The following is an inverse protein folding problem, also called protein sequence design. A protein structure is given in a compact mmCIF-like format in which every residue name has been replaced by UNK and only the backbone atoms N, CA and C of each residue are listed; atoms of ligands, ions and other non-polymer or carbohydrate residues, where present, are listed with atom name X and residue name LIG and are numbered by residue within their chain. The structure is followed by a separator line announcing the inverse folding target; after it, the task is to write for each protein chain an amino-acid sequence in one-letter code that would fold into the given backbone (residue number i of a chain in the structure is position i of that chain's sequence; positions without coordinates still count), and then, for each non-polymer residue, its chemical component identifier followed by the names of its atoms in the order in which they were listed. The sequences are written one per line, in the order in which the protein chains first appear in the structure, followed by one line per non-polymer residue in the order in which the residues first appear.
data_IF_741499347486
#
_entry.id   IF_741499347486
#
_cell.length_a   1.000
_cell.length_b   1.000
_cell.length_c   1.000
_cell.angle_alpha   90.00
_cell.angle_beta   90.00
_cell.angle_gamma   90.00
#
_symmetry.space_group_name_H-M   'P 1'
#
loop_
_entity.id
_entity.type
_entity.pdbx_description
1 polymer ?
#
# COMPACT_ATOMS: atom_id res chain seq x y z
N UNK A 1 7.11 6.16 15.93
CA UNK A 1 6.90 8.10 15.80
C UNK A 1 7.93 8.66 15.27
N UNK A 2 8.03 9.49 14.23
CA UNK A 2 8.92 10.08 13.63
C UNK A 2 7.92 11.45 13.45
N UNK A 3 9.21 13.08 13.48
CA UNK A 3 8.49 14.23 13.46
C UNK A 3 8.85 14.86 11.63
N UNK A 4 7.75 14.42 10.94
CA UNK A 4 8.08 14.92 9.66
C UNK A 4 8.31 16.40 9.24
N UNK A 5 8.67 17.78 9.59
CA UNK A 5 9.01 18.60 9.59
C UNK A 5 11.09 18.16 10.12
N UNK A 6 11.16 17.38 10.41
CA UNK A 6 12.67 17.30 10.88
C UNK A 6 12.98 16.25 9.93
N UNK A 7 13.37 16.51 8.49
CA UNK A 7 13.51 16.09 7.35
C UNK A 7 15.19 15.35 7.66
N UNK A 8 15.77 15.81 7.95
CA UNK A 8 17.32 15.22 8.05
C UNK A 8 17.59 14.15 8.89
N UNK A 9 16.30 14.05 9.54
CA UNK A 9 16.24 13.11 10.73
C UNK A 9 14.92 12.12 10.64
N UNK A 10 14.44 12.24 9.30
CA UNK A 10 13.23 11.21 9.27
C UNK A 10 13.91 10.25 9.04
N UNK A 11 14.73 9.34 8.55
CA UNK A 11 15.36 8.68 7.81
C UNK A 11 16.21 7.82 9.10
N UNK A 12 16.25 8.74 10.16
CA UNK A 12 17.74 8.65 11.53
C UNK A 12 16.76 7.29 12.06
N UNK A 13 17.46 5.96 12.46
CA UNK A 13 16.42 4.87 13.58
C UNK A 13 16.63 5.65 14.59
N UNK A 14 17.15 6.47 15.18
CA UNK A 14 17.28 6.71 16.29
C UNK A 14 15.90 7.73 16.82
N UNK A 15 15.34 8.66 15.56
CA UNK A 15 14.17 9.00 15.69
C UNK A 15 12.80 8.40 15.36
N UNK A 16 13.18 7.19 15.51
CA UNK A 16 11.90 5.95 15.10
C UNK A 16 11.35 5.19 16.63
N UNK A 17 10.31 6.04 17.13
CA UNK A 17 10.34 5.06 18.81
C UNK A 17 9.17 4.65 18.42
N UNK A 18 9.31 3.46 18.97
CA UNK A 18 8.26 2.07 19.41
C UNK A 18 7.43 2.59 20.17
N UNK A 19 5.96 3.18 20.31
CA UNK A 19 5.04 3.57 20.87
C UNK A 19 4.51 1.72 21.72
N UNK A 20 3.82 0.91 20.95
CA UNK A 20 3.20 -0.02 21.54
C UNK A 20 4.16 -1.43 20.72
N UNK A 21 4.09 -2.51 21.58
CA UNK A 21 4.25 -3.94 21.27
C UNK A 21 3.16 -4.55 21.58
N UNK A 22 2.71 -5.27 20.75
CA UNK A 22 1.61 -6.12 21.06
C UNK A 22 0.96 -7.13 20.14
N UNK A 23 2.05 -8.41 20.89
CA UNK A 23 2.17 -9.59 20.55
C UNK A 23 0.33 -10.81 20.45
N UNK A 24 -0.24 -10.00 19.90
CA UNK A 24 -1.89 -10.65 19.09
C UNK A 24 -1.99 -10.57 17.88
N UNK A 25 -3.70 -10.56 17.89
CA UNK A 25 -3.92 -11.32 16.15
C UNK A 25 -4.33 -9.98 15.76
N UNK A 26 -3.69 -9.55 14.61
CA UNK A 26 -4.41 -8.22 13.68
C UNK A 26 -5.69 -8.30 13.60
N UNK A 27 -6.60 -7.97 14.51
CA UNK A 27 -7.78 -7.85 14.10
C UNK A 27 -8.32 -6.69 14.74
N UNK A 28 -9.30 -5.89 14.27
CA UNK A 28 -9.81 -4.83 14.76
C UNK A 28 -10.03 -4.60 16.24
N UNK A 29 -11.21 -5.77 16.72
CA UNK A 29 -11.40 -5.70 18.07
C UNK A 29 -9.83 -6.17 19.37
N UNK A 30 -8.78 -6.81 19.05
CA UNK A 30 -7.74 -7.27 19.51
C UNK A 30 -6.84 -5.34 19.66
N UNK A 31 -6.92 -4.88 18.05
CA UNK A 31 -6.42 -3.05 18.46
C UNK A 31 -7.25 -2.27 18.48
N UNK A 32 -8.26 -2.46 18.69
CA UNK A 32 -9.36 -1.53 19.58
C UNK A 32 -8.80 -1.37 20.77
N UNK A 33 -8.64 -2.79 21.82
CA UNK A 33 -7.92 -2.93 22.95
C UNK A 33 -7.13 -2.60 23.01
N UNK A 34 -6.11 -3.04 22.43
CA UNK A 34 -4.70 -3.10 22.58
C UNK A 34 -3.91 -1.40 22.79
N UNK A 35 -4.54 -0.79 21.42
CA UNK A 35 -4.09 0.36 21.25
C UNK A 35 -5.01 1.62 21.82
N UNK A 36 -6.33 1.77 22.79
CA UNK A 36 -7.21 1.99 23.80
C UNK A 36 -6.26 3.55 24.31
N UNK A 37 -5.18 2.82 24.88
CA UNK A 37 -4.32 4.31 25.98
C UNK A 37 -3.87 5.28 24.79
N UNK A 38 -3.08 4.14 23.34
CA UNK A 38 -2.40 5.34 22.33
C UNK A 38 -3.34 6.04 21.75
N UNK A 39 -4.71 5.72 21.56
CA UNK A 39 -5.49 6.32 21.12
C UNK A 39 -6.13 7.64 21.88
N UNK A 40 -6.15 7.48 22.68
CA UNK A 40 -7.13 8.54 24.25
C UNK A 40 -5.59 9.51 24.07
N UNK A 41 -4.49 8.93 24.44
CA UNK A 41 -3.49 10.15 24.16
C UNK A 41 -2.76 10.97 23.11
N UNK A 42 -3.64 10.41 21.84
CA UNK A 42 -3.52 11.15 20.65
C UNK A 42 -4.67 12.09 20.34
N UNK A 43 -5.31 11.63 20.95
CA UNK A 43 -6.77 12.73 21.02
C UNK A 43 -6.45 13.45 21.93
N UNK A 44 -6.19 13.53 23.06
CA UNK A 44 -5.39 14.34 24.13
C UNK A 44 -4.55 15.73 23.18
N UNK A 45 -3.49 15.27 22.81
CA UNK A 45 -2.52 15.51 21.72
C UNK A 45 -2.94 16.10 21.00
N UNK A 46 -3.70 15.81 19.73
CA UNK A 46 -4.32 16.72 18.52
C UNK A 46 -5.70 17.83 19.35
N UNK A 47 -6.00 17.79 20.29
CA UNK A 47 -6.69 18.62 20.88
C UNK A 47 -6.41 20.23 21.97
N UNK A 48 -4.92 19.31 22.50
CA UNK A 48 -4.23 20.33 23.65
C UNK A 48 -2.90 20.92 22.91
N UNK A 49 -2.58 20.11 21.92
CA UNK A 49 -0.88 20.49 21.40
C UNK A 49 0.14 20.04 22.66
N UNK A 50 1.00 20.87 22.40
CA UNK A 50 2.05 20.63 23.79
C UNK A 50 2.96 22.29 23.83
N UNK A 51 2.84 22.55 24.86
CA UNK A 51 3.82 24.03 25.34
C UNK A 51 5.30 23.45 25.50
N UNK A 52 5.66 24.34 25.24
CA UNK A 52 7.56 24.27 25.41
C UNK A 52 7.52 25.36 26.63
N UNK A 53 8.77 24.68 27.07
CA UNK A 53 9.56 25.70 28.03
C UNK A 53 9.71 27.03 27.57
N UNK A 54 9.21 28.27 28.18
CA UNK A 54 9.03 29.46 27.68
C UNK A 54 7.78 30.07 26.85
N UNK A 55 6.69 29.15 27.04
CA UNK A 55 5.24 29.59 26.84
C UNK A 55 4.73 29.63 25.16
N UNK A 56 5.38 29.19 24.71
CA UNK A 56 5.61 28.65 23.21
C UNK A 56 4.39 27.73 23.30
N UNK A 57 3.50 27.69 22.44
CA UNK A 57 2.02 26.98 21.87
C UNK A 57 2.45 26.54 20.84
N UNK A 58 2.77 24.94 20.52
CA UNK A 58 2.85 24.28 19.54
C UNK A 58 1.22 23.08 18.91
N UNK A 59 0.81 24.02 18.05
CA UNK A 59 -0.47 22.59 17.79
C UNK A 59 0.55 21.44 17.06
N UNK A 60 -0.17 20.75 16.89
CA UNK A 60 -0.27 19.02 16.29
C UNK A 60 -0.97 18.66 15.39
N UNK A 61 -0.30 18.25 14.37
CA UNK A 61 -1.11 17.41 12.89
C UNK A 61 -0.50 16.24 13.07
N UNK A 62 -1.86 15.39 13.04
CA UNK A 62 -1.33 13.97 13.05
C UNK A 62 -1.58 13.19 11.50
N UNK A 63 -0.54 12.47 10.92
CA UNK A 63 -0.61 11.52 9.88
C UNK A 63 -0.40 10.20 10.45
N UNK A 64 -1.37 9.28 9.40
CA UNK A 64 -0.55 7.79 9.80
C UNK A 64 -0.67 7.38 8.12
N UNK A 65 0.02 6.23 7.86
CA UNK A 65 1.04 5.35 7.13
C UNK A 65 0.95 3.71 7.66
N UNK A 66 0.26 3.31 6.44
CA UNK A 66 1.01 1.35 6.64
C UNK A 66 0.52 0.91 5.65
N UNK A 67 0.93 -0.35 5.39
CA UNK A 67 0.13 -1.53 4.74
C UNK A 67 -1.13 -1.07 4.58
N UNK A 68 -1.50 -1.52 3.36
CA UNK A 68 -3.14 -1.71 3.03
C UNK A 68 -3.80 -2.59 4.22
N UNK A 69 -3.70 -3.44 4.67
CA UNK A 69 -4.22 -4.67 5.23
C UNK A 69 -4.64 -3.93 6.68
N UNK A 70 -3.45 -3.58 7.23
CA UNK A 70 -3.44 -2.83 8.52
C UNK A 70 -4.50 -1.11 8.43
N UNK A 71 -3.95 -0.72 7.41
CA UNK A 71 -4.94 0.78 7.24
C UNK A 71 -6.58 0.29 7.01
N UNK A 72 -6.70 -0.88 6.52
CA UNK A 72 -8.12 -1.07 6.27
C UNK A 72 -8.81 -1.48 7.36
N UNK A 73 -7.98 -2.26 8.55
CA UNK A 73 -8.49 -2.53 9.58
C UNK A 73 -8.72 -1.25 10.66
N UNK A 74 -7.52 -0.19 10.55
CA UNK A 74 -8.07 0.61 11.35
C UNK A 74 -9.17 1.78 11.11
N UNK A 75 -9.69 1.76 9.60
CA UNK A 75 -10.33 2.35 9.19
C UNK A 75 -11.65 1.70 9.12
N UNK A 76 -12.10 0.36 10.07
CA UNK A 76 -13.11 -0.06 10.20
C UNK A 76 -13.55 -0.66 8.90
N UNK A 77 -12.58 -0.84 7.18
CA UNK A 77 -13.19 -1.58 5.82
C UNK A 77 -13.28 -2.36 6.39
N UNK A 78 -14.72 -3.30 4.79
CA UNK A 78 -14.39 -4.31 4.54
C UNK A 78 -13.31 -4.74 3.71
N UNK A 79 -13.21 -5.82 3.44
CA UNK A 79 -12.34 -6.73 2.42
C UNK A 79 -12.07 -6.18 1.31
N UNK A 80 -10.59 -5.76 1.15
CA UNK A 80 -10.03 -5.05 -0.45
C UNK A 80 -11.05 -5.53 -1.81
N UNK A 81 -11.62 -6.86 -1.24
CA UNK A 81 -12.34 -7.90 -2.83
C UNK A 81 -13.81 -7.09 -2.72
N UNK A 82 -14.40 -6.24 -1.90
CA UNK A 82 -15.78 -5.68 -1.98
C UNK A 82 -16.31 -4.62 -2.75
N UNK A 83 -17.24 -4.76 -3.05
CA UNK A 83 -17.58 -3.46 -4.53
C UNK A 83 -17.18 -2.23 -4.09
N UNK A 84 -17.29 -1.72 -2.89
CA UNK A 84 -17.15 -0.53 -2.02
C UNK A 84 -15.24 -0.80 -1.32
N UNK A 85 -14.14 -0.46 -1.87
CA UNK A 85 -13.08 -0.78 -1.92
C UNK A 85 -12.33 0.88 -1.05
N UNK A 86 -12.77 1.60 -1.59
CA UNK A 86 -12.06 2.82 -1.70
C UNK A 86 -12.27 3.31 0.03
N UNK A 87 -11.45 3.70 0.78
CA UNK A 87 -11.42 4.52 1.95
C UNK A 87 -11.68 6.00 2.07
N UNK A 88 -10.99 6.64 0.57
CA UNK A 88 -11.23 8.62 0.40
C UNK A 88 -12.43 8.49 -0.27
N UNK A 89 -13.31 7.68 -0.90
CA UNK A 89 -14.32 7.75 -1.85
C UNK A 89 -15.34 6.88 -1.90
N UNK A 90 -16.58 6.93 -2.28
CA UNK A 90 -17.77 5.94 -2.33
C UNK A 90 -17.50 5.75 -3.83
N UNK A 91 -16.32 5.49 -4.74
CA UNK A 91 -16.31 4.55 -5.88
C UNK A 91 -16.81 3.05 -5.53
N UNK A 92 -17.05 2.46 -6.60
CA UNK A 92 -17.16 0.94 -6.93
C UNK A 92 -16.46 0.49 -7.58
N UNK A 93 -15.99 -0.94 -7.13
CA UNK A 93 -15.46 -1.69 -8.71
C UNK A 93 -15.56 -1.32 -10.17
N UNK A 94 -16.91 -0.85 -10.09
CA UNK A 94 -17.17 -0.78 -11.86
C UNK A 94 -16.84 0.71 -11.96
N UNK A 95 -16.38 1.48 -11.14
CA UNK A 95 -16.35 3.22 -11.85
C UNK A 95 -15.01 2.97 -11.73
N UNK A 96 -13.52 2.28 -11.03
CA UNK A 96 -12.92 1.59 -10.78
C UNK A 96 -11.47 3.13 -12.38
N UNK A 97 -11.78 3.38 -13.29
CA UNK A 97 -11.29 3.37 -14.51
C UNK A 97 -11.90 5.08 -14.49
N UNK A 98 -12.28 5.60 -13.47
CA UNK A 98 -12.63 7.14 -13.81
C UNK A 98 -11.40 7.64 -13.00
N UNK A 99 -11.33 8.53 -14.10
CA UNK A 99 -10.11 9.42 -13.44
C UNK A 99 -10.26 10.88 -12.85
N UNK A 100 -11.80 11.32 -12.82
CA UNK A 100 -11.72 12.66 -11.90
C UNK A 100 -12.68 12.33 -10.46
N UNK A 101 -11.96 11.52 -10.16
CA UNK A 101 -12.98 10.85 -8.43
C UNK A 101 -12.25 11.76 -7.72
N UNK A 102 -12.99 12.42 -6.71
CA UNK A 102 -12.33 13.47 -5.41
C UNK A 102 -12.61 12.64 -4.11
N UNK A 103 -11.64 12.78 -3.23
CA UNK A 103 -11.80 12.67 -2.01
C UNK A 103 -13.18 12.97 -1.23
N UNK A 104 -14.28 12.08 -1.47
CA UNK A 104 -15.71 12.69 -0.86
C UNK A 104 -16.37 12.29 0.86
N UNK A 105 -15.38 11.36 1.26
CA UNK A 105 -15.64 10.57 2.87
C UNK A 105 -15.03 11.72 3.52
N UNK A 106 -15.43 11.70 4.74
CA UNK A 106 -14.91 12.66 6.06
C UNK A 106 -14.63 11.75 7.28
N UNK A 107 -13.81 11.89 7.95
CA UNK A 107 -13.31 11.22 9.17
C UNK A 107 -14.62 11.38 10.07
N UNK A 108 -14.97 12.55 10.55
CA UNK A 108 -16.27 12.74 11.07
C UNK A 108 -17.21 12.15 11.07
N UNK A 109 -17.74 12.20 9.56
CA UNK A 109 -18.71 11.67 8.93
C UNK A 109 -18.84 9.91 9.33
N UNK A 110 -17.26 9.17 8.71
CA UNK A 110 -17.11 7.78 9.30
C UNK A 110 -17.44 7.27 10.58
N UNK A 111 -16.97 8.39 11.14
CA UNK A 111 -17.04 7.86 12.70
C UNK A 111 -18.47 7.30 13.27
N UNK A 112 -19.45 8.82 13.21
CA UNK A 112 -20.55 8.89 13.43
C UNK A 112 -21.63 7.42 12.61
N UNK A 113 -21.75 7.67 11.19
CA UNK A 113 -22.16 6.73 10.17
C UNK A 113 -21.32 6.07 9.31
N UNK A 114 -20.70 5.16 9.89
CA UNK A 114 -20.08 4.24 9.20
C UNK A 114 -21.01 2.99 8.45
N UNK A 115 -22.26 2.59 9.55
CA UNK A 115 -23.16 1.81 9.04
C UNK A 115 -23.67 1.98 7.79
N UNK A 116 -23.84 3.51 7.46
CA UNK A 116 -24.48 4.17 6.15
C UNK A 116 -23.76 4.39 5.51
N UNK A 117 -22.22 4.03 5.39
CA UNK A 117 -20.71 4.52 4.44
C UNK A 117 -21.05 3.06 4.05
N UNK A 118 -20.84 3.14 2.38
CA UNK A 118 -20.54 1.78 1.93
C UNK A 118 -19.06 1.79 2.02
N UNK A 119 -18.96 0.72 1.75
CA UNK A 119 -17.47 -0.24 1.71
C UNK A 119 -16.86 0.15 3.66
N UNK A 120 -17.47 1.05 4.89
CA UNK A 120 -17.10 0.84 5.76
C UNK A 120 -18.15 -0.20 6.92
N UNK A 121 -17.80 -0.84 8.08
CA UNK A 121 -18.26 -2.14 9.02
C UNK A 121 -17.85 -1.75 10.48
N UNK A 122 -17.02 -0.85 11.18
CA UNK A 122 -16.45 -0.68 12.51
C UNK A 122 -16.27 1.44 12.01
N UNK A 123 -16.29 1.65 13.58
CA UNK A 123 -15.51 2.73 13.74
C UNK A 123 -14.12 3.01 13.08
N UNK A 124 -13.55 3.88 12.74
CA UNK A 124 -12.00 3.83 12.63
C UNK A 124 -11.41 4.26 14.29
N UNK A 125 -10.62 3.38 14.10
CA UNK A 125 -9.56 3.64 15.80
C UNK A 125 -9.18 4.46 15.83
N UNK A 126 -8.25 5.32 14.81
CA UNK A 126 -7.82 6.24 14.91
C UNK A 126 -8.88 7.58 14.30
N UNK A 127 -9.51 8.15 14.82
CA UNK A 127 -10.75 8.98 14.43
C UNK A 127 -10.01 10.66 14.34
N UNK A 128 -9.18 10.58 15.37
CA UNK A 128 -8.54 11.94 15.78
C UNK A 128 -7.90 12.25 14.27
N UNK A 129 -7.29 11.44 13.30
CA UNK A 129 -6.65 11.58 11.98
C UNK A 129 -7.09 12.10 10.94
N UNK A 130 -7.42 13.17 10.15
CA UNK A 130 -7.88 13.45 9.02
C UNK A 130 -7.95 12.50 8.02
N UNK A 131 -8.71 12.47 7.19
CA UNK A 131 -9.15 11.77 6.21
C UNK A 131 -7.66 11.19 5.15
N UNK A 132 -7.74 12.91 4.71
CA UNK A 132 -6.84 13.01 3.79
C UNK A 132 -4.87 12.89 4.68
N UNK A 133 -5.11 12.84 6.10
CA UNK A 133 -3.85 12.50 6.50
C UNK A 133 -3.54 11.02 6.27
N UNK A 134 -4.58 10.10 5.70
CA UNK A 134 -3.93 8.50 5.81
C UNK A 134 -3.65 8.39 4.55
N UNK A 135 -2.36 8.14 4.71
CA UNK A 135 -1.48 8.02 3.96
C UNK A 135 -1.06 6.21 3.07
N UNK A 136 -0.79 5.96 1.91
CA UNK A 136 -0.38 4.69 1.70
C UNK A 136 0.84 4.61 1.94
N UNK A 137 1.03 3.29 2.50
CA UNK A 137 2.92 2.89 2.62
C UNK A 137 2.90 2.85 0.67
N UNK A 138 3.82 3.48 -0.03
CA UNK A 138 4.33 3.59 -1.04
C UNK A 138 5.13 2.71 -2.12
N UNK A 139 5.92 1.79 -0.37
CA UNK A 139 6.26 0.98 -1.31
C UNK A 139 5.71 -0.31 -1.35
N UNK A 140 4.36 -0.49 -0.77
CA UNK A 140 3.73 -1.51 -0.70
C UNK A 140 2.59 -1.37 -2.00
N UNK A 141 2.58 0.02 -2.41
CA UNK A 141 1.52 0.42 -3.67
C UNK A 141 2.76 -0.11 -4.92
N UNK A 142 4.23 0.26 -4.82
CA UNK A 142 5.10 0.38 -5.73
C UNK A 142 5.54 -1.79 -5.87
N UNK A 143 5.48 -2.51 -5.10
CA UNK A 143 5.60 -3.49 -5.01
C UNK A 143 4.13 -4.46 -5.79
N UNK A 144 2.88 -3.91 -5.55
CA UNK A 144 1.62 -4.25 -6.31
C UNK A 144 1.65 -3.96 -7.66
N UNK A 145 1.84 -2.46 -7.92
CA UNK A 145 1.76 -1.70 -9.09
C UNK A 145 3.20 -3.20 -10.63
N UNK A 146 4.28 -2.77 -10.14
CA UNK A 146 4.88 -3.92 -10.68
C UNK A 146 4.86 -5.58 -10.52
N UNK A 147 4.35 -5.99 -9.64
CA UNK A 147 3.21 -7.16 -10.38
C UNK A 147 2.24 -7.68 -11.35
N UNK A 148 1.02 -6.66 -11.17
CA UNK A 148 0.11 -6.54 -12.14
C UNK A 148 1.13 -6.00 -13.43
N UNK A 149 1.58 -5.02 -13.74
CA UNK A 149 2.52 -4.86 -14.81
C UNK A 149 3.09 -5.74 -15.53
N UNK A 150 4.23 -7.02 -14.29
CA UNK A 150 4.53 -8.24 -15.09
C UNK A 150 3.27 -9.37 -15.52
N UNK A 151 2.56 -9.26 -14.69
CA UNK A 151 1.75 -9.97 -14.86
C UNK A 151 1.16 -9.79 -16.21
N UNK A 152 0.51 -8.84 -16.68
CA UNK A 152 0.27 -8.15 -17.53
C UNK A 152 0.89 -8.21 -19.14
N UNK A 153 2.07 -8.08 -18.84
CA UNK A 153 3.52 -7.96 -20.02
C UNK A 153 3.43 -9.86 -19.87
N UNK A 154 3.65 -10.45 -19.81
CA UNK A 154 3.60 -11.88 -19.84
C UNK A 154 2.00 -12.32 -20.08
N UNK A 155 0.48 -11.59 -20.16
CA UNK A 155 -0.20 -12.45 -20.76
C UNK A 155 -0.08 -12.09 -22.55
N UNK A 156 0.15 -10.31 -22.34
CA UNK A 156 0.25 -9.97 -23.88
C UNK A 156 1.45 -10.80 -24.77
N UNK A 157 2.06 -11.27 -23.97
CA UNK A 157 3.42 -11.86 -24.80
C UNK A 157 2.55 -13.37 -25.09
N UNK A 158 1.68 -13.81 -24.08
CA UNK A 158 1.38 -15.14 -24.28
C UNK A 158 0.38 -15.06 -25.59
N UNK A 159 -0.32 -13.89 -25.58
CA UNK A 159 -1.68 -13.74 -26.77
C UNK A 159 -1.35 -13.75 -28.21
N UNK A 160 0.06 -13.26 -28.43
CA UNK A 160 0.97 -12.48 -29.07
C UNK A 160 1.33 -13.63 -30.54
N UNK A 161 0.47 -15.13 -29.93
CA UNK A 161 1.17 -16.17 -30.47
C UNK A 161 2.88 -17.05 -30.71
N UNK A 162 3.56 -15.70 -30.29
CA UNK A 162 5.15 -16.12 -30.37
C UNK A 162 5.36 -17.35 -29.46
N UNK A 163 6.21 -18.22 -29.97
CA UNK A 163 6.89 -19.30 -29.76
C UNK A 163 7.27 -19.17 -27.83
N UNK A 164 6.81 -19.54 -27.21
CA UNK A 164 6.97 -19.63 -25.34
C UNK A 164 8.57 -19.76 -25.01
N UNK A 165 9.04 -20.09 -25.68
CA UNK A 165 10.76 -20.17 -25.72
C UNK A 165 11.12 -19.13 -25.94
N UNK A 166 10.76 -18.71 -27.29
CA UNK A 166 11.20 -17.57 -28.05
C UNK A 166 11.56 -16.36 -26.88
N UNK A 167 9.93 -15.84 -26.08
CA UNK A 167 10.05 -14.52 -25.36
C UNK A 167 10.22 -14.69 -24.34
N UNK A 168 10.83 -16.36 -23.45
CA UNK A 168 11.44 -16.70 -22.25
C UNK A 168 12.65 -16.49 -22.38
N UNK A 169 13.64 -16.50 -23.34
CA UNK A 169 14.67 -16.46 -23.77
C UNK A 169 15.51 -15.06 -23.93
N UNK A 170 14.28 -13.94 -24.58
CA UNK A 170 14.49 -12.80 -23.96
C UNK A 170 14.55 -12.47 -23.15
N UNK A 171 13.46 -12.53 -21.93
CA UNK A 171 13.61 -11.97 -20.54
C UNK A 171 14.41 -12.58 -19.54
N UNK A 172 15.08 -13.57 -20.20
CA UNK A 172 16.36 -14.67 -19.31
C UNK A 172 17.32 -13.70 -19.28
N UNK A 173 17.18 -13.07 -21.21
CA UNK A 173 18.57 -12.33 -21.64
C UNK A 173 18.83 -10.88 -20.68
N UNK A 174 17.38 -10.21 -20.65
CA UNK A 174 17.40 -9.14 -20.05
C UNK A 174 17.53 -9.34 -18.17
N UNK A 175 17.03 -10.29 -18.11
CA UNK A 175 17.44 -10.10 -16.21
C UNK A 175 18.58 -10.73 -16.09
N UNK A 176 19.44 -11.29 -16.68
CA UNK A 176 20.64 -11.64 -17.03
C UNK A 176 21.53 -10.16 -16.91
N UNK A 177 21.43 -9.58 -18.32
CA UNK A 177 21.79 -8.12 -18.19
C UNK A 177 21.40 -7.10 -17.31
N UNK A 178 20.29 -7.32 -16.47
CA UNK A 178 20.26 -6.45 -15.23
C UNK A 178 21.05 -7.31 -13.87
N UNK A 179 21.76 -8.43 -13.93
CA UNK A 179 22.38 -9.22 -12.68
C UNK A 179 20.64 -9.58 -11.92
N UNK A 180 19.68 -9.91 -12.12
CA UNK A 180 18.59 -10.63 -11.30
C UNK A 180 18.35 -11.81 -11.71
N UNK A 181 18.63 -12.67 -10.80
CA UNK A 181 18.73 -14.23 -10.69
C UNK A 181 16.97 -14.80 -11.21
N UNK A 182 16.61 -14.93 -12.27
CA UNK A 182 15.57 -15.14 -12.97
C UNK A 182 15.37 -16.18 -13.60
N UNK A 183 14.33 -16.70 -13.62
CA UNK A 183 13.68 -18.60 -14.01
C UNK A 183 12.45 -18.97 -14.47
N UNK A 184 12.37 -19.62 -15.49
CA UNK A 184 11.25 -20.42 -15.67
C UNK A 184 10.63 -21.38 -15.13
N UNK A 185 9.80 -22.14 -15.06
CA UNK A 185 9.37 -23.62 -14.71
C UNK A 185 8.05 -24.13 -14.45
N UNK A 186 7.57 -24.95 -15.45
CA UNK A 186 6.40 -25.99 -14.91
C UNK A 186 6.13 -26.32 -13.66
N UNK A 187 5.20 -25.99 -13.32
CA UNK A 187 4.11 -26.53 -11.90
C UNK A 187 3.96 -28.11 -11.88
N UNK A 188 4.69 -29.21 -11.34
CA UNK A 188 4.04 -30.29 -11.13
C UNK A 188 2.69 -30.14 -11.49
N UNK A 189 2.63 -31.26 -12.52
CA UNK A 189 0.72 -31.74 -13.04
C UNK A 189 0.41 -30.48 -13.30
N UNK A 190 0.59 -29.78 -13.95
CA UNK A 190 -0.40 -28.36 -15.21
C UNK A 190 0.81 -27.74 -15.56
N UNK A 191 -0.08 -27.27 -16.82
CA UNK A 191 1.12 -26.62 -17.84
C UNK A 191 0.67 -25.13 -17.32
N UNK A 192 0.75 -24.48 -16.04
CA UNK A 192 0.92 -23.50 -15.76
C UNK A 192 2.54 -23.42 -15.58
N UNK A 193 3.29 -21.99 -16.23
CA UNK A 193 4.83 -21.87 -16.13
C UNK A 193 4.44 -20.35 -15.03
N UNK A 194 5.23 -21.07 -14.14
CA UNK A 194 5.72 -20.22 -13.09
C UNK A 194 7.43 -18.93 -13.28
N UNK A 195 7.57 -18.57 -12.22
CA UNK A 195 8.33 -17.65 -12.03
C UNK A 195 8.76 -17.57 -11.44
N UNK A 196 10.26 -17.02 -11.15
CA UNK A 196 11.00 -16.39 -10.01
C UNK A 196 10.15 -15.57 -9.23
N UNK A 197 9.65 -14.95 -8.41
CA UNK A 197 8.84 -14.00 -7.74
C UNK A 197 10.31 -12.85 -7.54
N UNK A 198 9.84 -11.79 -7.86
CA UNK A 198 10.88 -11.06 -7.57
C UNK A 198 10.91 -9.84 -6.35
N UNK A 199 12.48 -9.27 -5.55
CA UNK A 199 12.02 -8.90 -4.50
C UNK A 199 12.02 -7.46 -4.66
N UNK A 200 11.87 -6.87 -3.63
CA UNK A 200 11.68 -4.96 -3.88
C UNK A 200 13.24 -4.39 -4.66
N UNK A 201 13.97 -4.80 -4.06
CA UNK A 201 15.29 -4.20 -5.48
C UNK A 201 14.95 -4.66 -7.08
N UNK A 202 14.88 -5.89 -6.94
CA UNK A 202 15.11 -6.27 -8.16
C UNK A 202 13.33 -5.53 -9.39
N UNK A 203 12.56 -5.60 -8.30
CA UNK A 203 11.15 -4.98 -9.33
C UNK A 203 11.54 -3.16 -9.22
N UNK A 204 12.52 -2.68 -8.75
CA UNK A 204 12.62 -1.38 -8.86
C UNK A 204 13.50 -1.35 -9.87
N UNK A 205 14.33 -1.69 -10.31
CA UNK A 205 15.55 -2.34 -10.70
C UNK A 205 14.67 -2.07 -12.44
N UNK A 206 14.08 -3.40 -12.59
CA UNK A 206 12.93 -4.02 -13.86
C UNK A 206 12.45 -2.40 -14.43
N UNK A 207 11.98 -1.68 -12.83
CA UNK A 207 10.87 -0.68 -13.28
C UNK A 207 11.47 0.52 -14.45
N UNK A 208 12.83 0.28 -13.57
CA UNK A 208 13.98 2.07 -14.25
C UNK A 208 14.75 1.22 -15.95
N UNK A 209 15.20 -0.11 -15.58
CA UNK A 209 15.78 -0.39 -17.14
C UNK A 209 15.60 -1.81 -17.82
N UNK A 210 14.44 -2.21 -17.69
CA UNK A 210 13.99 -3.54 -18.62
C UNK A 210 13.93 -2.71 -19.62
N UNK A 211 14.22 -3.05 -20.91
CA UNK A 211 13.79 -3.03 -21.82
C UNK A 211 12.91 -3.88 -22.49
N UNK A 212 11.82 -3.24 -22.82
CA UNK A 212 9.99 -4.08 -23.10
C UNK A 212 10.49 -3.99 -24.51
N UNK A 213 11.51 -3.12 -25.33
CA UNK A 213 11.58 -3.18 -26.75
C UNK A 213 12.11 -4.61 -27.14
N UNK A 214 13.27 -4.90 -26.39
CA UNK A 214 14.28 -5.92 -26.70
C UNK A 214 13.02 -7.10 -26.31
N UNK A 215 12.18 -7.22 -25.59
CA UNK A 215 11.26 -8.72 -25.24
C UNK A 215 10.11 -8.48 -26.27
N UNK A 216 9.91 -7.50 -26.65
CA UNK A 216 8.15 -7.53 -27.45
C UNK A 216 8.83 -7.27 -29.02
N UNK A 217 10.11 -7.82 -29.54
CA UNK A 217 10.53 -7.07 -30.67
C UNK A 217 10.00 -8.77 -31.29
N UNK A 218 9.22 -8.81 -32.25
CA UNK A 218 8.49 -9.47 -33.19
C UNK A 218 7.94 -8.33 -34.27
N UNK A 219 8.30 -7.30 -34.69
CA UNK A 219 8.20 -6.64 -36.24
C UNK A 219 9.51 -5.98 -36.12
N UNK A 220 10.09 -6.31 -37.04
CA UNK A 220 10.40 -5.34 -38.48
C UNK A 220 10.65 -6.63 -39.38
#
# INVERSE_FOLDING_TARGET
MALLNDIDGLQKPDNHYILVLYPGAETYESLKNALAPLISDLIILKKRGFNQIGGYYWSVELYFSSDWKFLAICLGMKSANTLHFCPWCDCSKNEMNTTSKKINKSMDNIKVNYHKINGHTKEPLFHMILLHNWMFDELHILLRITDRLWELMLSDLRRENVNEEIWKEKILLEMKQLKISFQFWYKRNSNNLLHTSLMGPDKLKILRELDLTAIFQSRT
#
